data_IF_164539442022
#
_entry.id   IF_164539442022
#
_cell.length_a   1.000
_cell.length_b   1.000
_cell.length_c   1.000
_cell.angle_alpha   90.00
_cell.angle_beta   90.00
_cell.angle_gamma   90.00
#
_symmetry.space_group_name_H-M   'P 1'
#
loop_
_entity.id
_entity.type
_entity.pdbx_description
1 polymer ?
#
# COMPACT_ATOMS: atom_id res chain seq x y z
N UNK A 1 -23.36 25.65 22.93
CA UNK A 1 -24.84 26.77 22.10
C UNK A 1 -24.02 25.77 20.64
N UNK A 2 -25.22 25.79 19.50
CA UNK A 2 -24.70 25.51 18.41
C UNK A 2 -25.42 26.91 17.85
N UNK A 3 -24.89 27.44 16.42
CA UNK A 3 -24.73 28.88 16.05
C UNK A 3 -25.71 28.59 15.16
N UNK A 4 -26.57 29.23 15.12
CA UNK A 4 -28.09 28.73 14.28
C UNK A 4 -27.75 29.15 13.02
N UNK A 5 -26.47 29.92 12.33
CA UNK A 5 -25.85 30.27 10.91
C UNK A 5 -24.94 29.09 10.47
N UNK A 6 -25.39 27.55 10.31
CA UNK A 6 -24.54 26.87 9.45
C UNK A 6 -24.83 27.05 7.68
N UNK A 7 -23.52 27.16 7.89
CA UNK A 7 -22.90 27.50 6.48
C UNK A 7 -22.56 26.47 5.54
N UNK A 8 -23.47 25.21 5.27
CA UNK A 8 -23.70 24.24 4.79
C UNK A 8 -23.35 24.79 3.24
N UNK A 9 -22.62 24.07 2.65
CA UNK A 9 -22.10 24.19 1.44
C UNK A 9 -22.88 22.96 0.04
N UNK A 10 -23.44 22.08 1.10
CA UNK A 10 -23.64 20.74 -0.31
C UNK A 10 -25.00 20.25 0.84
N UNK A 11 -25.91 20.01 -0.29
CA UNK A 11 -27.33 19.77 0.15
C UNK A 11 -27.71 17.86 -0.60
N UNK A 12 -27.52 17.33 0.59
CA UNK A 12 -27.72 15.54 0.38
C UNK A 12 -27.14 14.66 1.07
N UNK A 13 -26.93 13.28 1.49
CA UNK A 13 -25.91 12.32 2.56
C UNK A 13 -24.75 12.67 2.27
N UNK A 14 -24.09 12.66 3.51
CA UNK A 14 -22.79 12.88 3.94
C UNK A 14 -21.75 12.30 2.66
N UNK A 15 -22.38 10.72 2.40
CA UNK A 15 -21.90 10.13 1.20
C UNK A 15 -21.65 10.87 -0.17
N UNK A 16 -22.40 11.50 -0.33
CA UNK A 16 -22.00 12.31 -1.64
C UNK A 16 -21.71 13.71 -1.67
N UNK A 17 -20.79 13.72 -0.54
CA UNK A 17 -20.34 15.22 -0.53
C UNK A 17 -18.99 15.68 -1.28
N UNK A 18 -18.22 13.70 -1.05
CA UNK A 18 -17.05 13.51 -1.83
C UNK A 18 -17.10 13.81 -3.59
N UNK A 19 -17.80 13.10 -4.39
CA UNK A 19 -18.29 13.53 -5.27
C UNK A 19 -19.04 14.45 -6.23
N UNK A 20 -19.63 15.40 -5.50
CA UNK A 20 -19.72 16.69 -5.62
C UNK A 20 -18.99 17.89 -5.17
N UNK A 21 -18.21 17.44 -4.29
CA UNK A 21 -16.82 18.76 -4.17
C UNK A 21 -16.30 18.23 -5.54
N UNK A 22 -16.00 16.57 -6.15
CA UNK A 22 -14.99 16.03 -7.04
C UNK A 22 -15.35 17.06 -8.43
N UNK A 23 -16.61 16.82 -8.71
CA UNK A 23 -17.13 17.58 -10.07
C UNK A 23 -17.24 18.70 -10.03
N UNK A 24 -17.21 19.72 -9.06
CA UNK A 24 -17.32 21.31 -8.91
C UNK A 24 -15.94 21.44 -8.97
N UNK A 25 -14.61 20.99 -8.56
CA UNK A 25 -13.03 20.92 -8.74
C UNK A 25 -13.07 21.03 -10.31
N UNK A 26 -13.67 20.05 -11.26
CA UNK A 26 -13.20 19.67 -12.18
C UNK A 26 -13.92 20.72 -13.34
N UNK A 27 -15.37 20.85 -12.62
CA UNK A 27 -16.29 21.58 -13.54
C UNK A 27 -15.73 23.34 -13.79
N UNK A 28 -15.28 23.63 -13.01
CA UNK A 28 -14.76 24.91 -12.72
C UNK A 28 -13.42 25.12 -12.98
N UNK A 29 -12.20 24.09 -13.48
CA UNK A 29 -11.26 24.38 -13.36
C UNK A 29 -10.48 25.13 -14.44
N UNK A 30 -11.32 25.20 -15.99
CA UNK A 30 -11.06 25.94 -16.97
C UNK A 30 -11.34 27.45 -16.74
N UNK A 31 -13.03 27.61 -15.72
CA UNK A 31 -12.97 29.15 -15.75
C UNK A 31 -12.09 29.94 -14.46
N UNK A 32 -11.94 29.13 -13.78
CA UNK A 32 -11.04 29.81 -12.47
C UNK A 32 -9.24 29.74 -12.40
N UNK A 33 -8.92 28.79 -13.57
CA UNK A 33 -7.49 28.50 -13.53
C UNK A 33 -6.54 28.03 -14.53
N UNK A 34 -7.71 28.10 -15.60
CA UNK A 34 -7.47 28.01 -17.18
C UNK A 34 -6.91 26.18 -17.35
N UNK A 35 -6.97 25.61 -16.47
CA UNK A 35 -6.57 24.11 -16.58
C UNK A 35 -7.61 22.93 -16.94
N UNK A 36 -7.54 21.77 -17.71
CA UNK A 36 -7.57 20.60 -17.62
C UNK A 36 -7.02 19.59 -16.74
N UNK A 37 -8.06 19.11 -15.72
CA UNK A 37 -7.03 18.16 -15.25
C UNK A 37 -7.31 16.95 -15.60
N UNK A 38 -6.54 16.07 -16.51
CA UNK A 38 -6.16 15.05 -16.83
C UNK A 38 -6.48 13.80 -16.17
N UNK A 39 -6.10 13.71 -14.69
CA UNK A 39 -5.88 12.76 -13.82
C UNK A 39 -6.91 13.02 -12.83
N UNK A 40 -7.24 11.51 -12.42
CA UNK A 40 -7.87 11.74 -10.78
C UNK A 40 -7.22 11.10 -9.36
N UNK A 41 -6.63 11.62 -8.84
CA UNK A 41 -6.26 10.25 -7.75
C UNK A 41 -7.44 10.24 -6.54
N UNK A 42 -7.33 8.65 -6.68
CA UNK A 42 -8.83 8.14 -5.63
C UNK A 42 -8.34 7.26 -4.95
N UNK A 43 -9.40 6.87 -4.13
CA UNK A 43 -9.11 5.29 -3.52
C UNK A 43 -10.22 4.43 -4.06
N UNK A 44 -9.89 3.35 -4.48
CA UNK A 44 -10.45 2.39 -4.56
C UNK A 44 -12.05 2.64 -5.48
N UNK A 45 -12.94 2.52 -4.69
CA UNK A 45 -14.82 3.06 -5.25
C UNK A 45 -14.78 4.02 -5.17
N UNK A 46 -14.33 4.97 -6.33
CA UNK A 46 -14.18 6.49 -6.05
C UNK A 46 -15.57 6.91 -7.02
N UNK A 47 -16.56 6.98 -6.46
CA UNK A 47 -18.20 7.27 -6.76
C UNK A 47 -17.90 8.76 -7.14
N UNK A 48 -16.63 9.24 -6.97
CA UNK A 48 -16.43 11.03 -7.13
C UNK A 48 -16.24 10.59 -8.45
N UNK A 49 -14.91 9.71 -8.81
CA UNK A 49 -14.02 9.07 -10.26
C UNK A 49 -15.36 9.16 -11.73
N UNK A 50 -16.18 8.24 -11.14
CA UNK A 50 -17.71 7.90 -11.75
C UNK A 50 -17.91 9.09 -12.35
N UNK A 51 -18.25 9.52 -11.26
CA UNK A 51 -19.49 11.29 -11.25
C UNK A 51 -18.77 12.18 -12.04
N UNK A 52 -17.36 12.61 -11.61
CA UNK A 52 -16.23 13.36 -13.00
C UNK A 52 -16.32 12.23 -14.28
N UNK A 53 -16.43 11.66 -14.39
CA UNK A 53 -16.02 10.87 -15.91
C UNK A 53 -17.71 10.93 -16.24
N UNK A 54 -18.92 10.53 -16.27
CA UNK A 54 -19.70 10.74 -16.14
C UNK A 54 -20.52 12.49 -17.03
N UNK A 55 -19.55 13.62 -16.12
CA UNK A 55 -19.94 14.63 -16.91
C UNK A 55 -19.04 15.35 -18.05
N UNK A 56 -18.38 14.51 -18.37
CA UNK A 56 -17.23 14.57 -19.75
C UNK A 56 -16.92 16.43 -19.47
N UNK A 57 -16.07 16.87 -18.23
CA UNK A 57 -15.90 18.00 -17.99
C UNK A 57 -14.90 18.99 -19.11
N UNK A 58 -14.60 17.92 -19.89
CA UNK A 58 -13.75 18.62 -20.75
C UNK A 58 -13.94 18.39 -23.10
N UNK A 59 -14.92 17.50 -22.60
CA UNK A 59 -15.19 16.86 -24.26
C UNK A 59 -14.78 15.65 -24.16
N UNK A 60 -13.86 15.67 -25.26
CA UNK A 60 -13.22 14.48 -25.88
C UNK A 60 -11.99 13.85 -25.02
N UNK A 61 -11.37 14.98 -23.87
CA UNK A 61 -10.45 14.80 -23.15
C UNK A 61 -10.60 13.53 -21.89
N UNK A 62 -10.19 12.50 -22.21
CA UNK A 62 -10.13 11.47 -20.94
C UNK A 62 -9.25 11.72 -19.75
N UNK A 63 -10.04 11.36 -18.55
CA UNK A 63 -9.54 11.43 -17.27
C UNK A 63 -9.29 10.48 -16.93
N UNK A 64 -7.90 10.25 -17.08
CA UNK A 64 -7.08 8.47 -16.00
C UNK A 64 -7.14 8.87 -14.78
N UNK A 65 -7.92 7.62 -14.26
CA UNK A 65 -7.90 7.72 -12.56
C UNK A 65 -6.15 6.89 -11.89
N UNK A 66 -5.88 7.52 -11.33
CA UNK A 66 -4.92 6.99 -10.16
C UNK A 66 -5.54 6.53 -9.01
N UNK A 67 -4.51 5.43 -8.70
CA UNK A 67 -4.64 4.99 -7.23
C UNK A 67 -3.99 5.24 -6.60
N UNK A 68 -4.29 5.79 -5.12
CA UNK A 68 -3.50 6.26 -4.06
C UNK A 68 -2.97 5.04 -2.96
N UNK A 69 -1.79 5.56 -2.77
CA UNK A 69 -0.99 5.01 -2.02
C UNK A 69 -1.45 4.30 -0.54
N UNK A 70 -2.60 4.84 -0.30
CA UNK A 70 -3.59 4.50 0.73
C UNK A 70 -4.55 3.54 0.10
N UNK A 71 -5.19 3.32 -0.77
CA UNK A 71 -5.47 1.97 -1.32
C UNK A 71 -4.36 0.91 -1.69
N UNK A 72 -3.61 1.52 -2.57
CA UNK A 72 -2.87 -0.08 -2.58
C UNK A 72 -2.46 -1.09 -1.29
N UNK A 73 -1.82 -0.37 0.10
CA UNK A 73 -1.55 -0.38 1.05
C UNK A 73 -2.87 -1.22 1.82
N UNK A 74 -4.41 -0.83 1.18
CA UNK A 74 -5.12 -1.59 1.93
C UNK A 74 -5.57 -2.68 1.48
N UNK A 75 -5.65 -2.67 0.10
CA UNK A 75 -5.66 -4.07 -1.09
C UNK A 75 -4.73 -5.16 -0.52
N UNK A 76 -3.51 -4.86 0.00
CA UNK A 76 -2.54 -6.19 0.51
C UNK A 76 -2.99 -6.26 1.63
N UNK A 77 -3.32 -5.53 2.80
CA UNK A 77 -4.00 -6.15 3.81
C UNK A 77 -5.11 -6.87 3.66
N UNK A 78 -5.95 -6.13 3.04
CA UNK A 78 -7.37 -7.17 2.81
C UNK A 78 -6.66 -9.02 2.11
N UNK A 79 -6.02 -8.99 1.16
CA UNK A 79 -5.62 -9.64 0.75
C UNK A 79 -4.84 -10.98 1.63
N UNK A 80 -3.67 -10.56 2.48
CA UNK A 80 -3.08 -11.29 3.37
C UNK A 80 -4.22 -11.76 4.66
N UNK A 81 -5.24 -10.66 5.02
CA UNK A 81 -6.73 -11.55 5.72
C UNK A 81 -7.41 -12.19 5.34
N UNK A 82 -7.54 -12.04 3.96
CA UNK A 82 -8.49 -13.40 3.43
C UNK A 82 -7.23 -14.57 3.51
N UNK A 83 -6.39 -14.67 2.73
CA UNK A 83 -5.39 -15.39 2.79
C UNK A 83 -5.51 -16.17 4.38
N UNK A 84 -5.54 -15.61 5.46
CA UNK A 84 -5.35 -15.91 6.57
C UNK A 84 -6.80 -16.42 7.03
N UNK A 85 -7.76 -16.25 6.71
CA UNK A 85 -9.09 -16.95 7.03
C UNK A 85 -9.00 -18.07 6.10
N UNK A 86 -8.65 -18.17 4.40
CA UNK A 86 -8.37 -19.38 4.01
C UNK A 86 -7.46 -20.50 4.38
N UNK A 87 -6.86 -20.31 5.15
CA UNK A 87 -5.50 -21.18 5.70
C UNK A 87 -6.49 -21.54 7.71
N UNK A 88 -7.05 -20.70 7.85
CA UNK A 88 -7.70 -20.82 9.12
C UNK A 88 -8.09 -22.50 9.54
N UNK A 89 -7.37 -22.62 10.42
CA UNK A 89 -7.64 -24.25 11.01
C UNK A 89 -6.34 -25.27 10.29
N UNK A 90 -5.73 -24.94 9.14
CA UNK A 90 -4.93 -25.79 8.46
C UNK A 90 -3.57 -25.60 9.65
N UNK A 91 -3.11 -26.56 9.53
CA UNK A 91 -1.96 -26.67 10.52
C UNK A 91 -1.18 -26.48 9.31
N UNK A 92 0.31 -25.70 9.51
CA UNK A 92 1.26 -25.81 8.87
C UNK A 92 2.46 -26.70 8.53
N UNK A 93 3.10 -27.32 7.59
CA UNK A 93 3.85 -28.32 7.57
C UNK A 93 4.79 -28.18 8.84
N UNK A 94 4.83 -27.46 9.58
CA UNK A 94 5.65 -27.41 11.10
C UNK A 94 4.74 -28.71 11.92
N UNK A 95 3.60 -28.51 12.06
CA UNK A 95 2.36 -29.16 12.64
C UNK A 95 1.72 -28.40 14.02
N UNK A 96 2.63 -27.14 14.33
CA UNK A 96 3.10 -26.51 16.04
C UNK A 96 1.78 -25.53 15.63
N UNK A 97 2.03 -24.81 14.66
CA UNK A 97 1.09 -23.36 14.94
C UNK A 97 0.35 -23.30 13.40
N UNK A 98 -0.86 -22.60 13.69
CA UNK A 98 -1.86 -21.99 12.99
C UNK A 98 -1.08 -20.76 11.71
N UNK A 99 -1.88 -20.48 10.74
CA UNK A 99 -0.81 -19.34 10.31
C UNK A 99 -1.13 -17.78 11.01
N UNK A 100 -2.23 -17.68 11.41
CA UNK A 100 -3.40 -16.67 12.77
C UNK A 100 -2.09 -16.74 14.00
N UNK A 101 -1.51 -17.51 14.17
CA UNK A 101 -0.71 -17.87 16.05
C UNK A 101 0.39 -16.63 16.08
N UNK A 102 0.39 -16.00 17.53
CA UNK A 102 1.92 -15.11 17.71
C UNK A 102 2.79 -15.37 17.12
N UNK A 103 3.58 -14.10 16.56
CA UNK A 103 4.72 -14.46 15.53
C UNK A 103 4.62 -15.30 14.31
N UNK A 104 3.52 -15.25 13.70
CA UNK A 104 3.08 -15.21 12.36
C UNK A 104 2.50 -14.57 11.67
N UNK A 105 0.78 -14.61 11.28
CA UNK A 105 0.22 -14.03 10.23
C UNK A 105 -0.33 -13.30 10.64
N UNK A 106 -0.47 -12.97 12.28
CA UNK A 106 -1.26 -12.38 13.28
C UNK A 106 -1.82 -10.75 12.61
N UNK A 107 -2.99 -10.22 12.59
CA UNK A 107 -3.15 -8.62 12.45
C UNK A 107 -2.26 -8.13 12.96
N UNK A 108 -1.68 -7.76 13.35
CA UNK A 108 -0.25 -6.91 13.97
C UNK A 108 0.76 -7.12 13.26
N UNK A 109 1.22 -8.08 12.67
CA UNK A 109 2.06 -8.87 11.78
C UNK A 109 1.41 -8.09 10.07
N UNK A 110 0.40 -8.05 9.59
CA UNK A 110 -0.30 -7.89 8.70
C UNK A 110 -0.64 -6.23 8.54
N UNK A 111 -0.74 -5.19 9.22
CA UNK A 111 -0.67 -4.05 9.80
C UNK A 111 0.93 -3.60 9.86
N UNK A 112 1.81 -4.28 10.31
CA UNK A 112 2.93 -3.77 10.05
C UNK A 112 3.42 -4.27 8.38
N UNK A 113 3.10 -4.97 7.70
CA UNK A 113 3.41 -5.60 6.24
C UNK A 113 3.07 -4.33 5.45
N UNK A 114 1.79 -3.62 5.89
CA UNK A 114 0.88 -2.78 5.55
C UNK A 114 1.71 -1.41 5.22
N UNK A 115 2.01 -1.09 6.51
CA UNK A 115 2.93 0.34 6.91
C UNK A 115 4.35 0.08 5.82
N UNK A 116 4.74 -0.98 6.01
CA UNK A 116 6.18 -0.98 5.24
C UNK A 116 5.82 -0.57 3.87
N UNK A 117 5.12 -1.56 3.40
CA UNK A 117 4.57 -1.29 2.06
C UNK A 117 4.39 -0.29 1.12
N UNK A 118 3.38 0.54 1.99
CA UNK A 118 3.31 2.20 2.14
C UNK A 118 4.37 2.98 2.28
N UNK A 119 5.10 2.57 2.84
CA UNK A 119 7.16 3.79 3.46
C UNK A 119 7.66 3.54 1.80
N UNK A 120 7.67 1.89 1.43
CA UNK A 120 8.56 2.20 0.06
C UNK A 120 8.12 2.78 -1.09
N UNK A 121 6.84 2.28 -0.69
CA UNK A 121 6.46 4.00 -1.93
C UNK A 121 6.65 4.95 -1.93
N UNK A 122 6.24 5.42 -0.73
CA UNK A 122 6.25 6.71 -0.19
C UNK A 122 7.90 7.70 -0.07
N UNK A 123 9.27 6.58 0.31
CA UNK A 123 10.63 6.99 0.14
C UNK A 123 10.96 6.58 -1.47
N UNK A 124 10.53 6.42 -2.44
CA UNK A 124 11.13 5.83 -3.60
C UNK A 124 10.24 6.59 -4.57
N UNK A 125 9.87 7.76 -4.44
CA UNK A 125 8.84 8.88 -5.89
C UNK A 125 9.49 9.29 -6.28
N UNK A 126 10.93 10.18 -5.61
CA UNK A 126 11.26 10.82 -6.11
C UNK A 126 12.96 10.61 -7.15
N UNK A 127 12.93 9.39 -7.53
CA UNK A 127 13.89 8.90 -8.44
C UNK A 127 14.18 9.27 -9.74
N UNK A 128 14.95 9.07 -10.49
CA UNK A 128 15.03 8.56 -12.15
C UNK A 128 14.61 7.30 -12.66
N UNK A 129 14.81 6.11 -11.75
CA UNK A 129 13.86 4.86 -11.66
C UNK A 129 13.43 4.81 -10.58
N UNK A 130 12.03 5.33 -10.26
CA UNK A 130 11.57 5.59 -8.93
C UNK A 130 10.52 3.65 -8.71
N UNK A 131 9.82 3.44 -10.05
CA UNK A 131 9.65 2.59 -10.52
C UNK A 131 10.48 0.97 -9.99
N UNK A 132 11.70 0.92 -10.15
CA UNK A 132 12.27 0.05 -9.90
C UNK A 132 12.78 0.06 -7.86
N UNK A 133 13.18 1.43 -8.12
CA UNK A 133 13.57 1.28 -6.48
C UNK A 133 12.15 0.81 -6.10
N UNK A 134 11.05 0.99 -5.75
CA UNK A 134 9.82 1.03 -5.71
C UNK A 134 9.37 -0.76 -5.28
N UNK A 135 9.94 -0.98 -6.71
CA UNK A 135 9.68 -2.50 -6.92
C UNK A 135 11.09 -3.39 -5.35
N UNK A 136 12.41 -3.09 -5.81
CA UNK A 136 13.01 -3.31 -4.72
C UNK A 136 12.83 -2.98 -3.60
N UNK A 137 12.59 -1.38 -2.97
CA UNK A 137 12.31 -1.34 -1.23
C UNK A 137 10.98 -2.71 -1.16
N UNK A 138 10.14 -3.01 -1.60
CA UNK A 138 8.94 -3.80 -1.48
C UNK A 138 9.38 -5.13 -1.39
N UNK A 139 10.36 -5.34 -2.12
CA UNK A 139 10.46 -6.90 -2.28
C UNK A 139 11.78 -7.19 -0.86
N UNK A 140 12.51 -6.18 -0.94
CA UNK A 140 13.53 -6.16 0.51
C UNK A 140 13.04 -6.03 1.94
N UNK A 141 11.26 -5.77 1.66
CA UNK A 141 10.37 -5.73 3.09
C UNK A 141 10.03 -6.99 3.24
N UNK A 142 9.43 -7.70 2.03
CA UNK A 142 9.37 -9.04 1.98
C UNK A 142 10.12 -9.92 2.59
N UNK A 143 11.27 -10.05 1.89
CA UNK A 143 12.80 -10.61 2.33
C UNK A 143 12.87 -10.86 3.72
N UNK A 144 12.77 -9.26 4.23
CA UNK A 144 13.31 -9.28 5.83
C UNK A 144 12.47 -9.87 6.31
N UNK A 145 11.33 -10.29 5.90
CA UNK A 145 10.14 -11.21 6.86
C UNK A 145 9.63 -12.25 6.18
N UNK A 146 9.98 -12.61 4.85
CA UNK A 146 10.04 -13.98 4.70
C UNK A 146 11.56 -14.71 4.99
N UNK A 147 11.32 -15.24 5.66
CA UNK A 147 12.76 -15.82 6.23
C UNK A 147 12.62 -17.93 5.62
N UNK A 148 13.99 -18.12 5.01
CA UNK A 148 14.44 -19.44 4.47
C UNK A 148 16.37 -19.43 5.55
N UNK A 149 15.84 -20.06 6.53
CA UNK A 149 17.30 -19.83 7.55
C UNK A 149 18.37 -20.94 7.01
N UNK A 150 18.84 -20.93 5.47
CA UNK A 150 19.88 -21.14 4.73
C UNK A 150 20.38 -19.90 3.91
N UNK A 151 19.64 -18.93 3.66
CA UNK A 151 19.91 -17.77 2.72
C UNK A 151 19.26 -16.66 3.42
N UNK A 152 20.49 -15.87 3.15
CA UNK A 152 20.36 -14.60 3.88
C UNK A 152 19.48 -13.38 2.95
N UNK A 153 18.73 -13.41 2.32
CA UNK A 153 18.00 -12.24 1.41
C UNK A 153 18.01 -11.03 1.97
N UNK A 154 19.30 -10.60 2.29
CA UNK A 154 19.44 -8.63 2.43
C UNK A 154 19.68 -7.70 1.29
N UNK A 155 20.29 -8.91 -0.23
CA UNK A 155 20.56 -8.28 -1.02
C UNK A 155 19.71 -7.24 -1.60
N UNK A 156 18.67 -6.72 -1.57
CA UNK A 156 17.59 -5.77 -1.97
C UNK A 156 17.60 -4.81 -0.88
N UNK A 157 18.13 -4.43 0.20
CA UNK A 157 18.56 -3.72 1.07
C UNK A 157 18.86 -3.09 0.83
N UNK A 158 18.68 -0.97 1.04
CA UNK A 158 19.53 -0.28 0.95
C UNK A 158 20.64 -0.36 2.11
N UNK A 159 21.95 0.24 1.66
CA UNK A 159 23.11 -0.23 1.58
C UNK A 159 23.98 1.39 2.33
N UNK A 160 23.15 2.56 2.21
CA UNK A 160 23.53 3.55 3.11
C UNK A 160 23.23 3.45 4.52
N UNK A 161 23.91 4.54 4.86
CA UNK A 161 24.39 4.84 6.15
C UNK A 161 22.90 4.92 7.18
N UNK A 162 22.00 5.60 6.66
CA UNK A 162 20.33 5.56 7.11
C UNK A 162 19.37 4.03 6.65
N UNK A 163 20.12 2.90 6.50
CA UNK A 163 19.59 1.98 6.29
C UNK A 163 18.86 1.51 7.44
N UNK A 164 17.57 0.93 7.13
CA UNK A 164 16.54 0.13 8.48
C UNK A 164 16.88 -0.94 8.15
N UNK A 165 18.06 -1.84 7.54
CA UNK A 165 18.42 -3.29 7.39
C UNK A 165 19.47 -3.14 8.78
N UNK A 166 19.05 -3.88 10.28
CA UNK A 166 19.81 -4.06 11.29
C UNK A 166 21.10 -5.22 10.57
N UNK A 167 21.11 -5.94 9.88
CA UNK A 167 22.10 -6.92 9.13
C UNK A 167 23.19 -5.68 8.95
N UNK A 168 22.84 -5.30 7.07
CA UNK A 168 23.63 -4.11 6.92
C UNK A 168 24.22 -3.41 7.62
N UNK A 169 23.63 -2.66 8.61
CA UNK A 169 24.32 -2.05 9.07
C UNK A 169 25.17 -2.87 10.23
N UNK A 170 24.98 -3.94 10.54
CA UNK A 170 25.58 -4.80 11.54
C UNK A 170 27.23 -4.76 11.03
N UNK A 171 26.87 -5.41 9.23
CA UNK A 171 28.06 -5.20 8.82
C UNK A 171 28.83 -4.56 8.36
N UNK A 172 28.34 -3.17 8.06
CA UNK A 172 29.14 -1.74 7.88
C UNK A 172 29.46 -1.40 9.59
N UNK A 173 29.45 -1.62 10.49
CA UNK A 173 29.92 -1.19 11.50
C UNK A 173 30.63 -2.14 12.21
N UNK A 174 30.37 -3.55 11.94
CA UNK A 174 31.43 -4.75 11.76
C UNK A 174 30.92 -5.08 13.10
N UNK A 175 29.40 -5.35 13.43
CA UNK A 175 28.92 -5.76 14.38
C UNK A 175 28.47 -7.22 14.31
N UNK A 176 28.05 -7.95 15.56
CA UNK A 176 27.35 -9.54 15.36
C UNK A 176 25.98 -9.40 15.56
N UNK A 177 24.96 -9.24 14.40
CA UNK A 177 24.14 -9.74 14.00
C UNK A 177 23.43 -10.71 14.66
N UNK A 178 21.95 -10.67 15.35
CA UNK A 178 21.47 -11.93 15.41
C UNK A 178 20.06 -11.89 14.99
N UNK A 179 19.60 -12.38 13.92
CA UNK A 179 18.71 -12.72 13.35
C UNK A 179 16.82 -12.91 14.59
N UNK A 180 16.25 -12.46 14.87
CA UNK A 180 15.59 -12.60 15.47
C UNK A 180 13.97 -12.65 14.76
N UNK A 181 12.89 -13.58 14.65
CA UNK A 181 11.57 -14.23 14.35
C UNK A 181 11.39 -14.62 13.07
N UNK A 182 11.41 -15.74 12.55
CA UNK A 182 10.88 -15.83 11.21
C UNK A 182 9.93 -15.88 10.66
N UNK A 183 8.60 -15.93 9.70
CA UNK A 183 7.89 -16.70 9.58
C UNK A 183 7.91 -17.67 8.68
N UNK A 184 6.74 -18.42 8.65
CA UNK A 184 7.54 -19.93 8.61
C UNK A 184 7.28 -19.90 6.79
N UNK A 185 7.28 -21.35 6.08
CA UNK A 185 7.49 -21.17 4.59
C UNK A 185 6.10 -21.20 3.68
N UNK A 186 5.22 -21.10 4.85
CA UNK A 186 4.21 -21.17 3.66
C UNK A 186 3.49 -19.62 3.63
N UNK A 187 3.94 -18.85 4.93
CA UNK A 187 3.38 -17.66 4.73
C UNK A 187 4.02 -16.53 3.82
N UNK A 188 5.32 -16.88 3.81
CA UNK A 188 6.62 -16.39 3.12
C UNK A 188 5.82 -16.95 1.24
N UNK A 189 5.25 -18.03 1.06
CA UNK A 189 4.96 -18.56 -0.51
C UNK A 189 3.77 -17.29 -1.14
N UNK A 190 3.23 -17.37 -0.11
CA UNK A 190 1.64 -16.92 -0.44
C UNK A 190 1.99 -15.03 -0.27
N UNK A 191 2.63 -14.79 0.58
CA UNK A 191 3.08 -13.21 0.66
C UNK A 191 4.19 -12.77 -1.22
N UNK A 192 5.36 -13.89 -1.34
CA UNK A 192 5.23 -13.81 -2.67
C UNK A 192 4.33 -13.37 -3.64
N UNK A 193 3.55 -14.36 -3.66
CA UNK A 193 2.16 -14.57 -5.22
C UNK A 193 1.64 -12.89 -5.10
N UNK A 194 1.29 -12.19 -3.59
CA UNK A 194 0.68 -11.33 -3.27
C UNK A 194 1.38 -10.02 -3.92
N UNK A 195 2.83 -10.21 -3.37
CA UNK A 195 3.63 -9.27 -4.16
C UNK A 195 4.18 -9.32 -5.30
N UNK A 196 4.13 -10.14 -6.29
CA UNK A 196 4.22 -10.74 -7.19
C UNK A 196 2.87 -10.28 -8.48
N UNK A 197 1.71 -9.98 -7.66
CA UNK A 197 0.29 -9.82 -8.41
C UNK A 197 0.10 -8.31 -8.30
N UNK A 198 0.79 -7.72 -6.93
CA UNK A 198 0.49 -6.61 -7.35
C UNK A 198 1.63 -5.85 -7.68
N UNK A 199 3.17 -5.66 -8.12
CA UNK A 199 3.94 -5.39 -8.66
C UNK A 199 3.75 -5.75 -10.24
N UNK A 200 2.62 -6.75 -10.64
CA UNK A 200 2.46 -6.73 -12.05
C UNK A 200 1.34 -6.12 -12.41
N UNK A 201 0.18 -5.51 -11.54
CA UNK A 201 -0.41 -4.76 -12.61
C UNK A 201 -0.20 -3.28 -11.79
#
# INVERSE_FOLDING_TARGET
MHNENCKANHFGNSGSMEASGAIKIFQFSESLHGLQYTKFLGDGDARAYKAVNEMQPYGDTSIEKLECVGYVKKRMGTRLRNLKLKMKRKKLSDKKKTLDDHGRLADAEIDKLQRYYGLAIRNNTDSINSINSIKRAIWATYFHKAFIDAYLQHDLCPTNEDTWCEYDRAITTSEVYKHKNTLPSEASITSNMCVQEIINN
#
